data_IF_250005058001
#
_entry.id   IF_250005058001
#
_cell.length_a   1.000
_cell.length_b   1.000
_cell.length_c   1.000
_cell.angle_alpha   90.00
_cell.angle_beta   90.00
_cell.angle_gamma   90.00
#
_symmetry.space_group_name_H-M   'P 1'
#
loop_
_entity.id
_entity.type
_entity.pdbx_description
1 polymer ?
#
# COMPACT_ATOMS: atom_id res chain seq x y z
N UNK A 1 13.90 -34.22 -0.67
CA UNK A 1 14.49 -33.07 0.00
C UNK A 1 14.70 -32.18 -1.51
N UNK A 2 15.28 -32.42 -2.62
CA UNK A 2 15.44 -31.43 -3.51
C UNK A 2 13.96 -31.35 -4.99
N UNK A 3 13.61 -31.95 -5.00
CA UNK A 3 11.90 -31.92 -5.37
C UNK A 3 10.66 -31.54 -4.86
N UNK A 4 10.63 -31.81 -3.21
CA UNK A 4 9.98 -31.03 -2.10
C UNK A 4 9.81 -29.45 -2.63
N UNK A 5 11.58 -29.48 -2.82
CA UNK A 5 12.44 -27.95 -2.73
C UNK A 5 11.36 -27.27 -4.35
N UNK A 6 11.61 -28.07 -4.86
CA UNK A 6 11.34 -27.29 -6.59
C UNK A 6 9.78 -27.16 -6.77
N UNK A 7 8.95 -28.30 -5.83
CA UNK A 7 7.01 -27.91 -6.01
C UNK A 7 6.99 -27.08 -5.38
N UNK A 8 7.71 -26.67 -3.93
CA UNK A 8 7.28 -25.76 -3.24
C UNK A 8 7.43 -23.87 -4.21
N UNK A 9 8.77 -24.27 -4.24
CA UNK A 9 9.17 -23.10 -4.91
C UNK A 9 7.94 -22.45 -6.17
N UNK A 10 8.11 -24.02 -6.72
CA UNK A 10 6.85 -23.91 -8.30
C UNK A 10 5.11 -22.73 -7.97
N UNK A 11 4.95 -23.24 -6.93
CA UNK A 11 3.48 -23.39 -5.99
C UNK A 11 3.90 -21.82 -5.80
N UNK A 12 5.38 -21.30 -5.27
CA UNK A 12 5.34 -19.45 -4.93
C UNK A 12 5.28 -18.87 -6.25
N UNK A 13 5.86 -19.18 -7.42
CA UNK A 13 6.08 -18.96 -8.66
C UNK A 13 4.19 -18.28 -9.13
N UNK A 14 3.30 -19.49 -9.17
CA UNK A 14 2.34 -19.48 -9.51
C UNK A 14 1.07 -18.18 -8.80
N UNK A 15 1.76 -18.37 -7.41
CA UNK A 15 1.11 -17.07 -6.61
C UNK A 15 1.52 -16.18 -6.93
N UNK A 16 2.78 -15.89 -6.81
CA UNK A 16 3.15 -14.63 -7.47
C UNK A 16 2.78 -14.13 -8.71
N UNK A 17 2.67 -14.30 -9.68
CA UNK A 17 1.77 -14.48 -11.05
C UNK A 17 0.42 -13.69 -10.43
N UNK A 18 -0.32 -14.98 -10.27
CA UNK A 18 -1.79 -14.29 -9.38
C UNK A 18 -1.96 -12.92 -8.77
N UNK A 19 -0.95 -12.80 -8.12
CA UNK A 19 -0.94 -11.82 -6.97
C UNK A 19 -1.08 -10.44 -7.92
N UNK A 20 0.10 -10.65 -8.72
CA UNK A 20 0.98 -9.59 -9.89
C UNK A 20 -0.46 -9.07 -10.98
N UNK A 21 -1.19 -10.41 -11.58
CA UNK A 21 -2.33 -9.96 -12.01
C UNK A 21 -3.53 -9.01 -11.21
N UNK A 22 -4.06 -9.69 -10.17
CA UNK A 22 -4.96 -9.44 -9.22
C UNK A 22 -4.37 -7.59 -8.93
N UNK A 23 -3.09 -7.43 -8.65
CA UNK A 23 -3.40 -6.14 -8.46
C UNK A 23 -2.84 -4.93 -9.49
N UNK A 24 -2.93 -5.68 -10.44
CA UNK A 24 -3.02 -5.09 -12.30
C UNK A 24 -4.21 -4.64 -12.14
N UNK A 25 -5.34 -5.57 -12.61
CA UNK A 25 -6.78 -5.15 -12.55
C UNK A 25 -7.69 -4.66 -11.86
N UNK A 26 -7.45 -4.87 -10.55
CA UNK A 26 -7.97 -4.60 -9.89
C UNK A 26 -7.40 -3.05 -8.74
N UNK A 27 -6.69 -2.62 -8.99
CA UNK A 27 -6.15 -1.46 -8.47
C UNK A 27 -7.00 -0.57 -7.66
N UNK A 28 -7.81 0.19 -8.86
CA UNK A 28 -9.18 1.20 -8.92
C UNK A 28 -10.01 0.62 -7.80
N UNK A 29 -10.63 -0.82 -7.32
CA UNK A 29 -11.29 -1.47 -6.82
C UNK A 29 -10.37 -1.05 -5.08
N UNK A 30 -9.33 -1.56 -5.30
CA UNK A 30 -8.77 -1.59 -4.01
C UNK A 30 -8.74 -0.06 -4.04
N UNK A 31 -8.37 0.94 -4.41
CA UNK A 31 -8.66 2.21 -4.15
C UNK A 31 -9.76 2.70 -3.53
N UNK A 32 -10.94 2.56 -4.64
CA UNK A 32 -11.99 3.01 -3.81
C UNK A 32 -12.21 2.14 -2.60
N UNK A 33 -12.09 1.41 -2.28
CA UNK A 33 -12.53 0.31 -0.70
C UNK A 33 -11.40 0.87 0.37
N UNK A 34 -10.38 1.21 0.11
CA UNK A 34 -9.57 1.84 1.07
C UNK A 34 -10.10 3.38 1.52
N UNK A 35 -10.38 3.87 0.40
CA UNK A 35 -11.04 5.34 0.45
C UNK A 35 -11.68 4.97 1.28
N UNK A 36 -13.27 4.38 0.95
CA UNK A 36 -14.64 4.12 2.16
C UNK A 36 -13.75 3.82 3.32
N UNK A 37 -12.99 2.85 3.42
CA UNK A 37 -12.57 2.15 5.21
C UNK A 37 -11.75 3.67 5.26
N UNK A 38 -11.14 4.32 5.04
CA UNK A 38 -10.47 5.29 5.71
C UNK A 38 -11.51 6.68 5.77
N UNK A 39 -12.11 6.69 5.58
CA UNK A 39 -13.57 7.46 5.86
C UNK A 39 -14.39 7.13 7.10
N UNK A 40 -14.25 5.45 6.96
CA UNK A 40 -15.08 4.78 8.47
C UNK A 40 -14.27 5.45 9.52
N UNK A 41 -12.63 4.99 9.30
CA UNK A 41 -11.97 5.23 10.39
C UNK A 41 -11.90 6.58 10.85
N UNK A 42 -12.56 7.37 9.97
CA UNK A 42 -12.16 9.14 10.24
C UNK A 42 -13.04 9.58 11.12
N UNK A 43 -14.62 9.04 10.43
CA UNK A 43 -15.12 9.39 11.73
C UNK A 43 -15.57 8.76 12.86
N UNK A 44 -14.85 7.48 12.96
CA UNK A 44 -14.76 6.65 14.37
C UNK A 44 -13.66 7.46 15.20
N UNK A 45 -12.90 8.25 14.41
CA UNK A 45 -11.96 8.99 14.97
C UNK A 45 -12.90 10.33 15.82
N UNK A 46 -13.51 10.68 14.69
CA UNK A 46 -14.68 11.81 15.01
C UNK A 46 -15.27 11.80 16.55
N UNK A 47 -15.88 10.63 16.59
CA UNK A 47 -17.18 10.37 17.16
C UNK A 47 -16.37 9.81 18.61
N UNK A 48 -15.59 9.15 18.32
CA UNK A 48 -14.59 8.54 20.14
C UNK A 48 -13.90 9.44 20.53
N UNK A 49 -12.95 10.67 19.64
CA UNK A 49 -12.83 11.75 20.60
C UNK A 49 -11.53 11.06 21.19
N UNK A 50 -11.06 10.13 20.96
CA UNK A 50 -9.95 9.65 21.76
C UNK A 50 -8.31 10.85 21.50
N UNK A 51 -7.91 11.04 21.69
CA UNK A 51 -7.16 12.06 21.50
C UNK A 51 -5.25 11.32 21.22
N UNK A 52 -5.19 10.24 21.27
CA UNK A 52 -4.34 9.25 21.04
C UNK A 52 -4.46 8.91 19.33
N UNK A 53 -5.72 8.27 19.21
CA UNK A 53 -6.22 8.33 17.30
C UNK A 53 -6.11 9.58 16.73
N UNK A 54 -6.47 10.61 17.67
CA UNK A 54 -6.48 11.78 16.69
C UNK A 54 -4.85 12.24 16.39
N UNK A 55 -3.87 12.31 17.22
CA UNK A 55 -2.40 12.28 17.06
C UNK A 55 -1.79 11.42 15.92
N UNK A 56 -2.34 10.36 16.17
CA UNK A 56 -1.96 9.40 15.07
C UNK A 56 -2.22 9.57 13.58
N UNK A 57 -3.43 10.07 12.96
CA UNK A 57 -4.09 10.59 12.06
C UNK A 57 -2.89 11.94 11.77
N UNK A 58 -3.00 13.09 12.92
CA UNK A 58 -2.50 14.21 12.30
C UNK A 58 -1.03 13.54 12.02
N UNK A 59 -0.32 13.17 12.74
CA UNK A 59 1.16 12.40 12.29
C UNK A 59 1.17 11.93 10.64
N UNK A 60 -0.11 11.40 10.27
CA UNK A 60 0.59 10.29 8.85
C UNK A 60 -0.19 11.31 8.33
N UNK A 61 -1.13 12.47 8.85
CA UNK A 61 -1.34 13.55 7.29
C UNK A 61 -0.25 15.03 7.36
N UNK A 62 0.68 15.15 8.25
CA UNK A 62 1.96 15.55 7.74
C UNK A 62 2.70 15.25 7.62
N UNK A 63 3.50 14.16 7.81
CA UNK A 63 4.15 12.86 6.49
C UNK A 63 3.60 13.00 5.37
N UNK A 64 2.69 13.07 5.27
CA UNK A 64 2.10 12.68 3.50
C UNK A 64 1.60 13.89 3.01
N UNK A 65 1.51 14.65 3.84
CA UNK A 65 1.20 16.40 3.29
C UNK A 65 -0.08 16.26 2.33
N UNK A 66 -1.09 15.56 3.37
CA UNK A 66 -2.21 14.68 2.82
C UNK A 66 -3.58 15.14 3.71
N UNK A 67 -4.79 15.29 3.42
CA UNK A 67 -6.14 15.76 4.48
C UNK A 67 -6.93 15.05 4.26
N UNK A 68 -7.69 14.16 5.48
CA UNK A 68 -8.37 13.29 4.92
C UNK A 68 -8.19 12.22 3.86
N UNK A 69 -9.54 11.26 3.28
CA UNK A 69 -9.48 9.99 2.97
C UNK A 69 -8.97 10.73 1.27
N UNK A 70 -10.41 11.03 0.38
CA UNK A 70 -10.56 11.78 -0.56
C UNK A 70 -9.78 13.27 -0.52
N UNK A 71 -10.34 14.13 0.98
CA UNK A 71 -9.99 15.60 1.23
C UNK A 71 -10.11 16.19 2.22
N UNK A 72 -10.04 17.25 2.82
CA UNK A 72 -10.79 17.77 4.04
C UNK A 72 -11.85 17.90 4.27
N UNK A 73 -12.95 17.70 3.68
CA UNK A 73 -14.54 17.61 3.62
C UNK A 73 -15.07 16.14 4.23
N UNK A 74 -13.93 15.21 4.12
CA UNK A 74 -14.28 14.11 5.02
C UNK A 74 -14.44 14.28 6.54
N UNK A 75 -13.78 15.81 7.02
CA UNK A 75 -14.06 15.86 8.22
C UNK A 75 -15.26 16.99 8.68
N UNK A 76 -15.74 16.44 9.49
CA UNK A 76 -17.02 17.70 9.81
C UNK A 76 -16.73 19.00 10.09
N UNK A 77 -14.89 19.37 11.24
CA UNK A 77 -14.33 20.53 11.26
C UNK A 77 -12.74 20.26 10.76
N UNK A 78 -12.67 20.56 9.31
CA UNK A 78 -11.20 20.08 9.49
C UNK A 78 -10.41 21.50 9.06
N UNK A 79 -10.54 22.59 10.07
CA UNK A 79 -9.38 23.39 10.59
C UNK A 79 -8.55 22.71 11.51
N UNK A 80 -9.47 22.01 12.33
CA UNK A 80 -9.30 21.14 13.23
C UNK A 80 -8.15 19.82 13.01
N UNK A 81 -8.85 19.42 12.70
CA UNK A 81 -8.09 18.29 12.24
C UNK A 81 -6.74 18.08 11.14
N UNK A 82 -6.98 19.13 10.07
CA UNK A 82 -6.12 18.86 8.84
C UNK A 82 -4.93 20.37 9.08
N UNK A 83 -4.77 20.93 10.05
CA UNK A 83 -3.98 21.94 10.36
C UNK A 83 -2.46 21.41 10.12
N UNK A 84 -1.33 22.20 9.36
CA UNK A 84 -0.19 21.85 9.26
C UNK A 84 0.48 22.48 10.79
N UNK A 85 1.06 21.76 11.70
CA UNK A 85 1.57 22.19 12.94
C UNK A 85 2.81 23.37 12.73
N UNK A 86 3.25 23.99 11.38
CA UNK A 86 3.92 24.85 10.82
C UNK A 86 2.82 26.12 10.48
N UNK A 87 1.88 25.93 10.53
CA UNK A 87 0.68 27.17 10.32
C UNK A 87 0.52 27.84 11.40
N UNK A 88 0.67 29.33 10.79
CA UNK A 88 0.46 30.48 12.03
C UNK A 88 -1.25 30.65 12.06
N UNK A 89 -1.20 30.38 11.45
CA UNK A 89 -3.47 30.80 11.70
C UNK A 89 -3.58 29.35 10.65
N UNK A 90 -4.67 28.66 11.08
CA UNK A 90 -5.71 27.69 10.48
C UNK A 90 -6.99 28.34 9.99
N UNK A 91 -6.75 28.39 8.76
CA UNK A 91 -7.64 28.55 7.91
C UNK A 91 -7.98 27.15 6.72
N UNK A 92 -8.89 27.40 6.18
CA UNK A 92 -9.46 26.85 4.78
C UNK A 92 -8.59 26.91 3.75
N UNK A 93 -7.49 27.59 3.45
CA UNK A 93 -6.68 28.24 2.32
C UNK A 93 -5.33 27.76 3.07
N UNK A 94 -5.59 27.13 4.42
CA UNK A 94 -3.81 26.48 4.75
C UNK A 94 -3.86 25.11 5.22
N UNK A 95 -5.25 24.58 5.08
CA UNK A 95 -4.68 23.24 5.30
C UNK A 95 -4.26 22.61 4.07
N UNK A 96 -4.27 20.66 3.92
CA UNK A 96 -4.19 20.32 3.03
C UNK A 96 -4.77 19.88 2.25
N UNK A 97 -4.86 20.02 1.02
CA UNK A 97 -6.49 19.97 0.04
C UNK A 97 -6.51 18.61 -0.73
N UNK A 98 -5.55 17.71 -0.66
CA UNK A 98 -5.62 16.97 -1.33
C UNK A 98 -5.57 15.55 -0.35
N UNK A 99 -6.32 14.37 -0.44
CA UNK A 99 -6.76 13.35 0.03
C UNK A 99 -5.49 12.09 0.16
N UNK A 100 -5.22 11.69 1.27
CA UNK A 100 -4.23 10.63 1.83
C UNK A 100 -4.33 9.71 0.91
N UNK A 101 -5.56 8.94 0.77
CA UNK A 101 -5.81 7.73 -0.14
C UNK A 101 -5.37 8.11 -1.95
N UNK A 102 -5.42 8.89 -2.39
CA UNK A 102 -4.81 9.85 -3.52
C UNK A 102 -2.97 10.08 -3.47
N UNK A 103 -2.58 10.55 -2.55
CA UNK A 103 -1.45 10.94 -2.20
C UNK A 103 -0.79 9.52 -2.32
N UNK A 104 -1.24 8.66 -1.21
CA UNK A 104 -0.38 7.26 -1.15
C UNK A 104 -0.41 6.60 -2.84
N UNK A 105 -1.74 6.53 -2.99
CA UNK A 105 -1.78 5.70 -4.47
C UNK A 105 -0.57 6.12 -5.26
N UNK A 106 -0.76 7.79 -5.70
CA UNK A 106 0.15 8.48 -6.41
C UNK A 106 1.67 8.32 -6.19
N UNK A 107 2.36 7.91 -4.99
CA UNK A 107 3.66 7.60 -4.40
C UNK A 107 3.52 6.17 -5.22
N UNK A 108 2.91 5.33 -4.69
CA UNK A 108 2.66 4.07 -5.29
C UNK A 108 2.63 4.07 -6.65
N UNK A 109 2.10 4.55 -7.30
CA UNK A 109 2.35 4.88 -8.93
C UNK A 109 3.81 5.43 -9.52
N UNK A 110 4.45 6.16 -8.76
CA UNK A 110 5.54 6.78 -8.85
C UNK A 110 6.40 5.49 -8.45
N UNK A 111 6.16 4.60 -8.13
CA UNK A 111 7.41 3.59 -7.71
C UNK A 111 7.10 2.13 -8.61
N UNK A 112 6.01 2.10 -8.98
CA UNK A 112 5.03 0.91 -9.33
C UNK A 112 5.96 0.35 -10.31
N UNK A 113 7.18 0.87 -10.96
CA UNK A 113 8.29 0.37 -11.61
C UNK A 113 8.93 -0.25 -10.98
N UNK A 114 9.55 -0.12 -9.93
CA UNK A 114 10.77 -0.15 -9.56
C UNK A 114 9.97 -1.86 -8.55
N UNK A 115 8.70 -1.40 -8.07
CA UNK A 115 8.30 -1.98 -7.12
C UNK A 115 7.64 -3.70 -8.52
N UNK A 116 7.40 -3.57 -10.06
CA UNK A 116 7.43 -4.56 -10.53
C UNK A 116 8.85 -5.04 -11.33
N UNK A 117 10.16 -4.54 -11.43
CA UNK A 117 11.47 -4.60 -11.58
C UNK A 117 11.56 -6.04 -10.49
N UNK A 118 11.35 -5.72 -9.31
CA UNK A 118 11.73 -6.54 -7.92
C UNK A 118 11.03 -7.89 -8.50
N UNK A 119 9.64 -7.76 -8.78
CA UNK A 119 8.64 -8.89 -9.40
C UNK A 119 9.33 -9.67 -10.00
N UNK A 120 9.92 -9.00 -11.13
CA UNK A 120 10.40 -9.52 -12.44
C UNK A 120 11.59 -10.52 -12.01
N UNK A 121 12.60 -10.07 -11.29
CA UNK A 121 13.48 -10.64 -10.41
C UNK A 121 13.77 -11.48 -9.74
N UNK A 122 12.51 -11.21 -9.02
CA UNK A 122 12.01 -12.79 -7.77
C UNK A 122 11.78 -13.96 -8.81
N UNK A 123 10.72 -13.52 -9.92
CA UNK A 123 10.78 -14.70 -10.46
C UNK A 123 11.29 -15.52 -11.56
N UNK A 124 12.66 -14.50 -12.13
CA UNK A 124 13.89 -15.17 -12.57
C UNK A 124 14.46 -16.07 -11.51
N UNK A 125 14.73 -16.06 -10.62
CA UNK A 125 15.83 -16.59 -9.43
C UNK A 125 15.17 -17.55 -8.94
N UNK A 126 13.84 -17.73 -9.10
CA UNK A 126 12.76 -18.90 -8.39
C UNK A 126 12.60 -19.90 -9.73
N UNK A 127 12.40 -19.53 -11.28
CA UNK A 127 12.88 -20.38 -11.95
C UNK A 127 13.94 -20.91 -12.22
N UNK A 128 15.17 -19.86 -12.18
CA UNK A 128 16.68 -20.56 -11.69
C UNK A 128 16.70 -22.18 -10.75
N UNK A 129 16.02 -21.62 -9.84
CA UNK A 129 15.74 -22.57 -8.51
C UNK A 129 15.70 -23.77 -8.77
N UNK A 130 14.26 -23.70 -9.52
CA UNK A 130 13.66 -24.55 -9.95
C UNK A 130 14.53 -25.80 -11.03
N UNK A 131 15.12 -25.10 -12.35
CA UNK A 131 16.03 -25.53 -13.07
C UNK A 131 17.18 -26.08 -12.06
N UNK A 132 18.14 -25.64 -11.05
CA UNK A 132 18.88 -25.89 -10.35
C UNK A 132 18.55 -27.06 -9.90
N UNK A 133 17.42 -27.17 -9.16
CA UNK A 133 16.95 -28.21 -8.09
C UNK A 133 16.33 -29.52 -9.27
N UNK A 134 16.29 -29.49 -9.88
CA UNK A 134 15.75 -29.85 -10.76
C UNK A 134 17.21 -30.94 -11.68
N UNK A 135 17.81 -30.43 -12.35
CA UNK A 135 19.10 -30.48 -12.69
C UNK A 135 19.86 -31.61 -11.24
N UNK A 136 20.11 -30.81 -10.52
CA UNK A 136 21.05 -31.30 -9.54
C UNK A 136 20.02 -33.17 -8.94
N UNK A 137 18.54 -33.04 -8.87
CA UNK A 137 17.97 -34.22 -8.90
C UNK A 137 17.81 -35.04 -9.60
N UNK A 138 18.33 -34.41 -10.75
CA UNK A 138 18.44 -35.74 -12.35
C UNK A 138 19.88 -36.45 -12.04
N UNK A 139 20.92 -35.53 -12.28
CA UNK A 139 22.29 -35.77 -11.30
C UNK A 139 23.01 -36.56 -10.08
N UNK A 140 21.66 -37.23 -9.43
CA UNK A 140 21.82 -37.38 -7.89
C UNK A 140 21.43 -38.66 -8.21
N UNK A 141 20.17 -39.09 -9.26
CA UNK A 141 19.48 -40.36 -9.04
C UNK A 141 20.26 -41.21 -10.33
N UNK A 142 21.34 -40.71 -11.17
CA UNK A 142 21.76 -41.47 -11.66
C UNK A 142 23.28 -42.14 -10.71
#
# INVERSE_FOLDING_TARGET
>A
MLQTFAIIISVLLVIEIIISILVLVYHNKVKDYVTRYVKQLISNVEVSGIPEAEEVVRNLQEKLKCCGAAGPMDWRNPVRYCCPRDAIACQMTSIFQKGCVDTVYDYLKGHSVVAGVLVLVLAVVEIGAVVAACCLAKNRSA
#
